data_IF_095495231559
#
_entry.id   IF_095495231559
#
_cell.length_a   1.000
_cell.length_b   1.000
_cell.length_c   1.000
_cell.angle_alpha   90.00
_cell.angle_beta   90.00
_cell.angle_gamma   90.00
#
_symmetry.space_group_name_H-M   'P 1'
#
loop_
_entity.id
_entity.type
_entity.pdbx_description
1 polymer ?
#
# COMPACT_ATOMS: atom_id res chain seq x y z
N UNK A 1 2.48 3.18 -0.68
CA UNK A 1 2.15 4.30 0.23
C UNK A 1 0.51 4.04 0.93
N UNK A 2 -0.33 3.59 0.54
CA UNK A 2 -1.72 4.07 0.70
C UNK A 2 -1.67 3.30 2.09
N UNK A 3 -1.17 2.07 2.52
CA UNK A 3 -1.17 1.77 4.04
C UNK A 3 -0.66 2.85 4.96
N UNK A 4 0.49 3.25 4.64
CA UNK A 4 1.43 4.33 5.60
C UNK A 4 0.34 6.01 5.76
N UNK A 5 -0.59 5.97 5.11
CA UNK A 5 -1.55 6.88 4.43
C UNK A 5 -2.45 7.03 5.60
N UNK A 6 -3.37 5.61 5.56
CA UNK A 6 -4.19 5.28 6.43
C UNK A 6 -4.13 5.54 7.66
N UNK A 7 -2.99 4.61 8.11
CA UNK A 7 -2.27 4.73 9.52
C UNK A 7 -2.16 6.21 10.10
N UNK A 8 -1.36 7.15 9.42
CA UNK A 8 -1.20 8.49 9.64
C UNK A 8 -2.82 9.59 9.76
N UNK A 9 -3.55 9.03 9.52
CA UNK A 9 -4.74 9.43 9.14
C UNK A 9 -5.73 9.11 10.33
N UNK A 10 -5.28 8.10 10.68
CA UNK A 10 -6.05 6.98 12.10
C UNK A 10 -5.49 7.90 13.22
N UNK A 11 -4.38 8.38 13.28
CA UNK A 11 -3.59 8.61 14.41
C UNK A 11 -2.96 7.03 15.04
N UNK A 12 -2.44 6.49 14.38
CA UNK A 12 -2.34 4.88 14.72
C UNK A 12 -0.62 4.76 14.83
N UNK A 13 -0.03 6.23 15.18
CA UNK A 13 1.48 6.06 15.09
C UNK A 13 2.17 5.14 15.85
N UNK A 14 1.46 5.19 17.13
CA UNK A 14 2.07 4.52 18.23
C UNK A 14 1.77 2.98 18.25
N UNK A 15 0.70 2.73 17.39
CA UNK A 15 0.30 1.56 17.62
C UNK A 15 0.88 0.65 16.88
N UNK A 16 0.89 1.46 15.22
CA UNK A 16 1.01 0.65 14.18
C UNK A 16 3.21 1.12 14.17
N UNK A 17 3.77 0.17 14.16
CA UNK A 17 4.85 0.94 14.02
C UNK A 17 5.68 0.39 12.22
N UNK A 18 6.50 1.32 11.88
CA UNK A 18 6.76 1.20 10.42
C UNK A 18 8.01 0.93 10.00
N UNK A 19 8.67 -0.40 8.91
CA UNK A 19 9.84 -0.84 9.85
C UNK A 19 10.31 -0.59 7.69
N UNK A 20 10.89 0.50 7.37
CA UNK A 20 11.17 1.03 5.96
C UNK A 20 11.94 -0.51 5.27
N UNK A 21 11.87 -0.67 4.04
CA UNK A 21 12.13 -1.59 3.34
C UNK A 21 12.99 -1.27 2.20
N UNK A 22 14.16 -1.31 1.86
CA UNK A 22 14.66 -0.96 0.68
C UNK A 22 14.44 -2.34 -0.51
N UNK A 23 13.73 -1.46 -1.69
CA UNK A 23 13.60 -2.00 -2.91
C UNK A 23 15.08 -2.86 -3.44
N UNK A 24 15.35 -1.78 -3.37
CA UNK A 24 16.89 -1.91 -4.60
C UNK A 24 17.59 -3.42 -3.43
N UNK A 25 17.66 -3.25 -2.88
CA UNK A 25 18.23 -4.53 -1.33
C UNK A 25 17.22 -4.98 -0.32
N UNK A 26 16.67 -5.83 -0.84
CA UNK A 26 15.48 -6.51 0.10
C UNK A 26 16.27 -7.27 1.27
N UNK A 27 15.65 -7.19 2.69
CA UNK A 27 16.58 -8.51 3.51
C UNK A 27 15.55 -9.52 3.54
N UNK A 28 16.78 -10.45 3.10
CA UNK A 28 15.94 -11.91 3.34
C UNK A 28 14.97 -12.81 4.37
N UNK A 29 15.14 -12.02 5.24
CA UNK A 29 14.45 -12.37 6.76
C UNK A 29 12.94 -11.67 6.52
N UNK A 30 12.68 -10.53 5.55
CA UNK A 30 11.39 -10.17 5.02
C UNK A 30 10.59 -11.22 4.64
N UNK A 31 11.12 -11.99 3.17
CA UNK A 31 10.45 -12.52 2.49
C UNK A 31 10.23 -14.31 3.27
N UNK A 32 11.56 -13.87 4.02
CA UNK A 32 11.49 -15.56 4.89
C UNK A 32 10.47 -15.84 6.15
N UNK A 33 10.25 -14.57 6.95
CA UNK A 33 9.83 -14.32 8.12
C UNK A 33 8.41 -13.83 8.52
N UNK A 34 8.33 -13.30 7.69
CA UNK A 34 7.49 -11.91 7.45
C UNK A 34 6.51 -11.78 6.31
N UNK A 35 6.37 -11.96 4.81
CA UNK A 35 5.75 -11.86 3.91
C UNK A 35 6.42 -12.36 2.21
N UNK A 36 5.93 -13.46 2.22
CA UNK A 36 6.58 -14.27 1.02
C UNK A 36 6.30 -14.52 -0.29
N UNK A 37 5.61 -13.33 -0.50
CA UNK A 37 5.23 -13.02 -1.38
C UNK A 37 6.51 -11.90 -1.92
N UNK A 38 7.13 -11.60 -1.02
CA UNK A 38 8.08 -10.42 -1.02
C UNK A 38 7.35 -9.23 -1.41
N UNK A 39 6.60 -8.92 -1.64
CA UNK A 39 5.96 -7.06 -1.83
C UNK A 39 5.81 -6.42 -1.01
N UNK A 40 5.49 -4.70 -1.07
CA UNK A 40 4.96 -4.02 0.14
C UNK A 40 4.04 -2.87 -0.46
N UNK A 41 3.03 -2.43 0.27
CA UNK A 41 3.47 -3.08 2.08
C UNK A 41 3.00 -4.19 2.26
N UNK A 42 3.06 -4.65 3.66
CA UNK A 42 2.86 -5.70 4.38
C UNK A 42 2.39 -5.16 5.74
N UNK A 43 1.65 -5.61 6.99
CA UNK A 43 1.01 -5.49 8.07
C UNK A 43 1.11 -6.83 8.41
N UNK A 44 2.00 -6.80 9.44
CA UNK A 44 1.41 -7.43 10.99
C UNK A 44 0.92 -7.62 11.93
N UNK A 45 -0.28 -8.24 12.20
CA UNK A 45 -1.14 -7.85 13.47
C UNK A 45 -1.52 -9.45 13.74
N UNK A 46 -1.98 -9.58 15.15
CA UNK A 46 -2.07 -10.85 15.56
C UNK A 46 -1.75 -12.02 15.22
N UNK A 47 -0.03 -12.36 14.63
CA UNK A 47 0.66 -12.70 14.34
C UNK A 47 -0.01 -13.48 13.04
N UNK A 48 -0.50 -12.31 12.03
CA UNK A 48 -1.14 -12.75 10.81
C UNK A 48 -0.02 -11.46 10.19
N UNK A 49 -0.21 -12.22 8.72
CA UNK A 49 1.03 -10.74 7.98
C UNK A 49 -0.66 -11.14 6.64
N UNK A 50 -0.75 -9.68 6.36
CA UNK A 50 -1.61 -9.48 5.27
C UNK A 50 -0.81 -8.48 4.51
N UNK A 51 -1.46 -8.79 2.97
CA UNK A 51 -0.72 -7.92 2.02
C UNK A 51 -2.06 -6.68 1.36
N UNK A 52 -1.57 -6.70 0.23
CA UNK A 52 -2.23 -5.48 -0.66
C UNK A 52 -2.82 -4.59 -0.34
N UNK A 53 -2.28 -3.17 -1.24
CA UNK A 53 -2.51 -2.01 -0.26
C UNK A 53 -3.63 -1.43 0.09
N UNK A 54 -4.99 -2.21 -0.94
CA UNK A 54 -6.22 -1.43 -0.62
C UNK A 54 -6.90 -2.38 0.44
N UNK A 55 -6.53 -3.50 0.45
CA UNK A 55 -6.97 -4.07 1.25
C UNK A 55 -6.70 -3.94 3.22
N UNK A 56 -5.62 -3.71 3.32
CA UNK A 56 -4.39 -3.14 4.50
C UNK A 56 -5.26 -1.87 4.83
N UNK A 57 -5.96 -1.10 3.90
CA UNK A 57 -6.55 0.58 3.80
C UNK A 57 -7.63 -0.14 4.61
N UNK A 58 -8.94 -1.26 4.07
CA UNK A 58 -10.10 -1.35 4.50
C UNK A 58 -9.89 -2.21 6.02
N UNK A 59 -8.48 -2.94 6.09
CA UNK A 59 -8.31 -3.86 7.32
C UNK A 59 -7.69 -2.70 8.72
N UNK A 60 -7.23 -1.61 8.02
CA UNK A 60 -6.54 -0.89 9.15
C UNK A 60 -8.31 -0.20 9.60
N UNK A 61 -8.50 0.41 8.38
CA UNK A 61 -9.91 1.47 8.79
C UNK A 61 -10.75 0.45 10.11
N UNK A 62 -10.95 -0.51 9.99
CA UNK A 62 -11.87 -2.00 10.57
C UNK A 62 -11.82 -2.20 11.74
N UNK A 63 -10.61 -2.65 12.18
CA UNK A 63 -9.45 -2.98 13.38
C UNK A 63 -9.18 -2.48 14.38
N UNK A 64 -8.96 -0.86 13.80
CA UNK A 64 -8.43 0.18 14.90
C UNK A 64 -9.21 0.95 14.97
N UNK A 65 -9.11 1.79 16.20
CA UNK A 65 -10.09 3.19 16.20
C UNK A 65 -9.31 4.36 15.48
N UNK A 66 -9.81 5.27 15.67
CA UNK A 66 -9.44 6.73 15.28
C UNK A 66 -10.65 7.19 13.94
N UNK A 67 -10.53 8.09 13.46
CA UNK A 67 -11.48 8.93 12.39
C UNK A 67 -11.60 7.88 11.41
N UNK A 68 -13.04 7.68 11.18
CA UNK A 68 -13.41 6.62 9.91
C UNK A 68 -12.78 7.14 8.65
N UNK A 69 -12.06 6.21 8.13
CA UNK A 69 -11.45 6.53 6.60
C UNK A 69 -12.83 6.89 5.32
N UNK A 70 -13.60 5.78 5.74
CA UNK A 70 -14.90 5.70 4.41
C UNK A 70 -16.09 6.49 5.54
N UNK A 71 -16.85 6.77 4.40
CA UNK A 71 -18.39 7.39 4.69
C UNK A 71 -19.36 6.78 5.18
N UNK A 72 -20.13 6.88 5.97
CA UNK A 72 -21.15 5.94 6.52
C UNK A 72 -22.29 5.91 5.37
N UNK A 73 -22.48 6.87 4.61
CA UNK A 73 -23.59 6.52 3.73
C UNK A 73 -22.97 5.57 2.64
N UNK A 74 -23.69 4.71 2.35
CA UNK A 74 -23.65 3.44 1.23
C UNK A 74 -23.90 3.80 0.24
N UNK A 75 -23.99 4.71 -0.77
CA UNK A 75 -24.05 5.08 -1.94
C UNK A 75 -22.85 6.01 -1.83
N UNK A 76 -22.20 7.36 -1.06
CA UNK A 76 -20.77 7.54 -0.98
C UNK A 76 -19.84 6.36 -1.13
N UNK A 77 -19.92 5.45 0.35
CA UNK A 77 -19.03 4.20 -0.02
C UNK A 77 -18.76 3.75 -1.07
N UNK A 78 -19.43 3.51 -1.79
CA UNK A 78 -19.54 2.75 -2.89
C UNK A 78 -18.82 3.28 -3.92
N UNK A 79 -19.28 4.59 -4.03
CA UNK A 79 -18.08 5.52 -5.04
C UNK A 79 -16.76 5.69 -4.22
N UNK A 80 -16.61 5.82 -3.24
CA UNK A 80 -15.38 6.15 -2.80
C UNK A 80 -14.46 4.72 -3.12
N UNK A 81 -14.80 3.47 -3.13
CA UNK A 81 -14.14 2.14 -3.47
C UNK A 81 -14.49 2.00 -5.00
N UNK A 82 -15.27 2.54 -5.47
CA UNK A 82 -15.19 2.80 -7.35
C UNK A 82 -13.59 3.73 -7.17
N UNK A 83 -14.11 4.89 -6.88
CA UNK A 83 -12.62 5.82 -6.73
C UNK A 83 -11.43 5.03 -6.65
N UNK A 84 -11.35 4.22 -5.47
CA UNK A 84 -9.82 3.56 -5.24
C UNK A 84 -9.67 2.53 -5.76
N UNK A 85 -10.59 2.15 -6.93
CA UNK A 85 -10.35 0.89 -7.40
C UNK A 85 -9.40 1.49 -8.81
N UNK A 86 -10.19 2.52 -9.14
CA UNK A 86 -9.46 3.20 -10.50
C UNK A 86 -7.96 3.48 -10.30
N UNK A 87 -7.76 3.60 -8.84
CA UNK A 87 -6.15 4.49 -8.60
C UNK A 87 -5.20 3.16 -9.19
N UNK A 88 -5.93 2.09 -9.28
CA UNK A 88 -4.88 1.23 -10.10
C UNK A 88 -4.38 0.77 -11.30
N UNK A 89 -5.67 1.13 -12.18
CA UNK A 89 -5.36 1.60 -13.78
C UNK A 89 -4.45 3.00 -13.57
N UNK A 90 -4.64 3.72 -13.12
CA UNK A 90 -4.55 4.75 -13.15
C UNK A 90 -2.75 4.86 -12.96
N UNK A 91 -2.01 4.52 -11.85
CA UNK A 91 -0.59 4.12 -11.19
C UNK A 91 0.01 3.15 -12.31
N UNK A 92 -0.77 1.87 -12.97
CA UNK A 92 -0.30 1.00 -13.71
C UNK A 92 -0.04 2.27 -15.14
N UNK A 93 -0.79 2.48 -15.59
CA UNK A 93 -0.23 3.67 -16.63
C UNK A 93 1.07 4.20 -16.56
N UNK A 94 0.99 5.02 -15.21
CA UNK A 94 1.53 5.97 -15.10
C UNK A 94 2.48 5.06 -14.85
N UNK A 95 3.69 4.16 -14.20
CA UNK A 95 4.45 3.38 -14.13
C UNK A 95 5.01 2.48 -15.17
N UNK A 96 4.17 2.83 -16.30
CA UNK A 96 4.09 2.02 -17.49
C UNK A 96 5.63 3.63 -18.53
N UNK A 97 4.86 4.12 -18.49
CA UNK A 97 4.88 5.94 -18.80
C UNK A 97 6.51 6.28 -18.12
N UNK A 98 6.65 6.08 -16.92
CA UNK A 98 8.00 6.05 -16.33
C UNK A 98 9.18 4.97 -16.83
N UNK A 99 8.33 3.93 -17.23
CA UNK A 99 9.32 3.07 -17.50
C UNK A 99 9.94 3.24 -19.01
N UNK A 100 8.76 3.86 -19.88
CA UNK A 100 9.32 3.62 -21.41
C UNK A 100 9.53 5.17 -21.66
N UNK A 101 9.57 5.90 -20.87
CA UNK A 101 11.08 6.83 -20.83
C UNK A 101 12.17 7.04 -19.99
N UNK A 102 12.69 5.49 -19.93
CA UNK A 102 13.99 5.32 -19.60
C UNK A 102 14.53 4.61 -20.51
N UNK A 103 14.25 4.25 -21.45
CA UNK A 103 14.86 3.55 -22.72
C UNK A 103 15.31 4.62 -23.66
N UNK A 104 16.24 5.74 -23.23
CA UNK A 104 16.93 6.39 -23.92
C UNK A 104 18.78 5.91 -23.60
N UNK A 105 18.91 4.40 -24.72
CA UNK A 105 20.32 3.83 -25.24
C UNK A 105 21.01 5.31 -25.18
N UNK A 106 21.86 5.80 -24.73
CA UNK A 106 22.91 5.98 -24.91
C UNK A 106 23.48 5.63 -26.51
N UNK A 107 23.46 5.22 -27.95
CA UNK A 107 23.91 5.10 -28.81
C UNK A 107 24.79 6.24 -29.19
N UNK A 108 25.96 6.42 -28.52
CA UNK A 108 26.97 6.88 -28.88
C UNK A 108 28.46 6.04 -28.83
N UNK A 109 28.58 5.86 -30.31
CA UNK A 109 29.30 4.18 -30.71
C UNK A 109 29.96 4.54 -32.04
#
# INVERSE_FOLDING_TARGET
QRAWIARNCKGLQDKIKVVAIDLADRPAWYKEKVYPENKVPALEHNNQVKGESLDLVKYIDSNFDGPALLPDDSAKKQFAEELLAFSDGFNSAFFSCLRSKGDVSDEAG
#
